data_IF_725714904306
#
_entry.id   IF_725714904306
#
_cell.length_a   1.000
_cell.length_b   1.000
_cell.length_c   1.000
_cell.angle_alpha   90.00
_cell.angle_beta   90.00
_cell.angle_gamma   90.00
#
_symmetry.space_group_name_H-M   'P 1'
#
loop_
_entity.id
_entity.type
_entity.pdbx_description
1 polymer ?
#
# COMPACT_ATOMS: atom_id res chain seq x y z
N UNK A 1 -26.44 -65.96 8.63
CA UNK A 1 -25.62 -64.33 8.81
C UNK A 1 -26.87 -63.47 8.35
N UNK A 2 -27.72 -62.20 8.87
CA UNK A 2 -28.79 -61.55 8.23
C UNK A 2 -27.64 -60.63 6.99
N UNK A 3 -28.09 -60.36 5.67
CA UNK A 3 -27.69 -59.05 5.22
C UNK A 3 -28.18 -58.27 5.51
N UNK A 4 -28.37 -57.26 5.68
CA UNK A 4 -29.05 -55.99 5.51
C UNK A 4 -29.05 -54.97 4.49
N UNK A 5 -29.71 -55.21 3.36
CA UNK A 5 -29.77 -54.70 2.61
C UNK A 5 -29.58 -53.29 2.65
N UNK A 6 -28.37 -52.32 1.95
CA UNK A 6 -28.69 -50.76 1.95
C UNK A 6 -29.72 -50.30 1.25
N UNK A 7 -30.35 -49.72 1.29
CA UNK A 7 -31.63 -48.88 0.58
C UNK A 7 -30.65 -47.67 0.12
N UNK A 8 -30.45 -47.48 -1.76
CA UNK A 8 -30.00 -46.80 -2.13
C UNK A 8 -31.08 -45.91 -2.48
N UNK A 9 -30.15 -44.50 -1.67
CA UNK A 9 -31.29 -43.76 -1.28
C UNK A 9 -31.37 -42.70 -3.03
N UNK A 10 -32.39 -42.49 -3.43
CA UNK A 10 -32.94 -42.10 -4.87
C UNK A 10 -31.97 -40.71 -5.03
N UNK A 11 -30.89 -40.37 -5.52
CA UNK A 11 -30.31 -39.29 -6.02
C UNK A 11 -31.20 -38.50 -7.23
N UNK A 12 -31.98 -37.23 -6.84
CA UNK A 12 -32.96 -36.81 -7.80
C UNK A 12 -32.32 -35.98 -8.69
N UNK A 13 -31.74 -36.08 -9.65
CA UNK A 13 -31.03 -35.24 -10.86
C UNK A 13 -32.09 -34.15 -11.08
N UNK A 14 -30.92 -32.62 -10.83
CA UNK A 14 -31.25 -31.27 -11.66
C UNK A 14 -31.85 -31.65 -12.98
N UNK A 15 -33.11 -31.05 -13.19
CA UNK A 15 -33.73 -31.01 -14.85
C UNK A 15 -33.01 -29.42 -15.23
N UNK A 16 -32.97 -29.51 -16.72
CA UNK A 16 -32.33 -28.73 -17.35
C UNK A 16 -32.98 -27.64 -17.27
N UNK A 17 -34.51 -27.89 -17.57
CA UNK A 17 -35.12 -26.07 -17.01
C UNK A 17 -34.64 -25.56 -15.73
N UNK A 18 -34.67 -26.20 -14.87
CA UNK A 18 -34.30 -25.88 -13.10
C UNK A 18 -32.87 -25.22 -13.25
N UNK A 19 -31.79 -25.66 -14.17
CA UNK A 19 -30.78 -25.23 -14.28
C UNK A 19 -30.87 -23.79 -15.28
N UNK A 20 -31.54 -23.98 -16.23
CA UNK A 20 -32.16 -22.77 -16.79
C UNK A 20 -32.38 -21.18 -16.30
N UNK A 21 -33.43 -21.65 -15.27
CA UNK A 21 -33.99 -20.69 -14.91
C UNK A 21 -33.16 -20.42 -13.45
N UNK A 22 -32.36 -20.89 -12.74
CA UNK A 22 -31.33 -20.28 -11.97
C UNK A 22 -30.18 -20.00 -12.37
N UNK A 23 -29.56 -19.90 -13.59
CA UNK A 23 -28.73 -19.25 -14.25
C UNK A 23 -29.17 -17.34 -15.06
N UNK A 24 -30.37 -17.76 -15.16
CA UNK A 24 -31.39 -16.61 -15.50
C UNK A 24 -31.56 -15.43 -14.63
N UNK A 25 -31.99 -16.15 -13.05
CA UNK A 25 -31.92 -15.30 -12.20
C UNK A 25 -30.47 -14.82 -11.87
N UNK A 26 -29.80 -15.55 -11.52
CA UNK A 26 -28.16 -15.26 -11.24
C UNK A 26 -27.43 -14.44 -11.71
N UNK A 27 -27.96 -14.29 -13.13
CA UNK A 27 -27.43 -13.14 -14.13
C UNK A 27 -28.11 -12.13 -14.03
N UNK A 28 -29.34 -11.94 -13.55
CA UNK A 28 -30.16 -10.79 -13.08
C UNK A 28 -29.44 -10.20 -11.90
N UNK A 29 -29.58 -10.82 -11.14
CA UNK A 29 -28.38 -10.61 -9.62
C UNK A 29 -27.22 -9.48 -9.97
N UNK A 30 -26.38 -10.49 -10.90
CA UNK A 30 -25.06 -10.23 -10.91
C UNK A 30 -24.59 -8.76 -11.61
N UNK A 31 -26.07 -8.06 -12.14
CA UNK A 31 -26.21 -7.01 -12.80
C UNK A 31 -25.99 -5.84 -11.79
N UNK A 32 -26.57 -5.86 -10.38
CA UNK A 32 -26.72 -5.02 -9.65
C UNK A 32 -25.56 -5.22 -8.50
N UNK A 33 -25.23 -6.63 -8.68
CA UNK A 33 -24.11 -6.85 -7.20
C UNK A 33 -22.84 -6.57 -7.59
N UNK A 34 -22.43 -6.87 -8.92
CA UNK A 34 -20.94 -6.37 -9.15
C UNK A 34 -20.58 -5.19 -9.06
N UNK A 35 -21.29 -3.82 -9.64
CA UNK A 35 -21.45 -2.66 -9.14
C UNK A 35 -21.03 -2.25 -8.03
N UNK A 36 -21.63 -2.77 -7.05
CA UNK A 36 -21.91 -2.57 -5.71
C UNK A 36 -20.21 -2.85 -5.28
N UNK A 37 -19.73 -4.24 -5.34
CA UNK A 37 -18.94 -5.01 -5.05
C UNK A 37 -17.78 -3.78 -5.55
N UNK A 38 -17.57 -3.25 -6.59
CA UNK A 38 -16.27 -2.14 -6.99
C UNK A 38 -15.94 -1.43 -6.28
N UNK A 39 -16.82 -0.48 -5.59
CA UNK A 39 -16.78 0.79 -4.63
C UNK A 39 -15.90 0.22 -3.68
N UNK A 40 -16.73 -1.09 -2.74
CA UNK A 40 -16.21 -1.54 -1.66
C UNK A 40 -14.68 -2.07 -1.71
N UNK A 41 -14.09 -2.90 -2.81
CA UNK A 41 -12.90 -3.45 -3.42
C UNK A 41 -12.08 -2.05 -3.63
N UNK A 42 -12.35 -0.99 -4.06
CA UNK A 42 -11.05 -0.13 -4.05
C UNK A 42 -11.19 0.53 -3.01
N UNK A 43 -12.04 0.81 -1.78
CA UNK A 43 -11.50 1.40 -0.98
C UNK A 43 -11.03 0.62 0.01
N UNK A 44 -11.14 -1.04 0.00
CA UNK A 44 -10.04 -2.04 0.62
C UNK A 44 -8.72 -1.87 0.19
N UNK A 45 -8.22 -1.68 -1.23
CA UNK A 45 -7.08 -1.18 -1.51
C UNK A 45 -6.49 0.23 -1.25
N UNK A 46 -6.88 0.90 -1.49
CA UNK A 46 -7.18 2.24 -0.70
C UNK A 46 -6.04 2.25 0.56
N UNK A 47 -7.39 1.57 1.93
CA UNK A 47 -7.15 1.42 3.24
C UNK A 47 -5.91 0.78 3.37
N UNK A 48 -5.53 -0.39 2.31
CA UNK A 48 -4.68 -1.41 2.73
C UNK A 48 -2.94 -0.69 1.87
N UNK A 49 -3.26 0.07 0.93
CA UNK A 49 -1.78 0.85 0.87
C UNK A 49 -1.32 1.88 1.73
N UNK A 50 -2.40 2.56 2.40
CA UNK A 50 -2.16 3.18 3.41
C UNK A 50 -1.52 2.62 4.82
N UNK A 51 -2.69 1.40 5.20
CA UNK A 51 -1.56 0.38 6.13
C UNK A 51 -0.71 0.04 6.05
N UNK A 52 -0.15 -0.11 4.60
CA UNK A 52 1.56 -0.84 4.54
C UNK A 52 2.41 0.65 4.64
N UNK A 53 1.92 1.75 3.69
CA UNK A 53 2.50 2.79 3.89
C UNK A 53 3.13 2.91 5.40
N UNK A 54 2.23 3.59 6.60
CA UNK A 54 2.09 3.39 7.86
C UNK A 54 3.06 2.26 8.34
N UNK A 55 2.93 1.46 8.03
CA UNK A 55 4.01 0.62 8.71
C UNK A 55 4.90 0.81 8.31
N UNK A 56 5.67 0.97 6.68
CA UNK A 56 7.17 0.87 6.12
C UNK A 56 7.50 2.51 7.05
N UNK A 57 7.03 3.27 6.73
CA UNK A 57 7.22 4.60 7.51
C UNK A 57 7.65 4.19 9.37
N UNK A 58 6.97 3.41 9.93
CA UNK A 58 7.44 3.31 11.61
C UNK A 58 8.45 1.81 11.44
N UNK A 59 8.56 1.32 10.50
CA UNK A 59 9.66 0.03 10.35
C UNK A 59 11.22 1.07 10.05
N UNK A 60 10.86 2.18 9.28
CA UNK A 60 11.93 3.00 8.45
C UNK A 60 12.67 3.34 9.75
N UNK A 61 11.75 4.54 10.76
CA UNK A 61 12.17 5.01 12.17
C UNK A 61 12.34 4.21 12.82
N UNK A 62 12.18 2.73 13.17
CA UNK A 62 12.71 1.36 13.93
C UNK A 62 14.11 1.38 13.50
N UNK A 63 14.54 0.96 12.66
CA UNK A 63 15.54 1.17 11.57
C UNK A 63 16.56 2.49 11.74
N UNK A 64 16.23 3.33 11.74
CA UNK A 64 16.80 4.23 12.04
C UNK A 64 17.86 4.27 13.18
N UNK A 65 16.49 3.97 14.20
CA UNK A 65 17.02 3.98 15.80
C UNK A 65 17.81 2.89 15.92
N UNK A 66 17.89 1.69 15.51
CA UNK A 66 17.84 0.59 15.71
C UNK A 66 19.70 0.76 14.99
N UNK A 67 20.17 1.01 13.93
CA UNK A 67 20.96 1.23 13.33
C UNK A 67 22.03 2.32 13.52
N UNK A 68 21.41 3.22 14.49
CA UNK A 68 21.63 4.54 14.49
C UNK A 68 22.01 5.05 13.44
N UNK A 69 21.61 5.03 12.17
CA UNK A 69 21.67 5.46 11.04
C UNK A 69 20.78 6.49 10.59
N UNK A 70 20.52 7.01 9.41
CA UNK A 70 19.84 8.16 8.40
C UNK A 70 19.26 6.53 7.73
N UNK A 71 17.84 6.67 7.89
CA UNK A 71 16.88 5.72 6.88
C UNK A 71 15.97 6.56 6.05
N UNK A 72 16.11 6.22 4.69
CA UNK A 72 15.29 7.26 3.51
C UNK A 72 14.09 6.16 3.41
N UNK A 73 12.92 6.78 2.84
CA UNK A 73 12.04 6.53 2.43
C UNK A 73 11.91 7.49 1.85
N UNK A 74 11.95 6.35 0.16
CA UNK A 74 12.26 7.44 -1.46
C UNK A 74 11.04 6.36 -2.10
N UNK A 75 10.99 7.35 -3.32
CA UNK A 75 10.37 7.03 -4.82
C UNK A 75 11.17 5.67 -5.54
N UNK A 76 10.69 4.57 -5.55
CA UNK A 76 11.45 3.38 -5.76
C UNK A 76 11.68 3.58 -7.66
N UNK A 77 12.64 3.45 -7.78
CA UNK A 77 13.33 3.67 -9.30
C UNK A 77 13.38 2.50 -10.41
N UNK A 78 13.39 2.21 -11.24
CA UNK A 78 12.75 1.28 -12.13
C UNK A 78 13.54 -0.10 -11.96
N UNK A 79 14.64 0.04 -11.24
CA UNK A 79 15.48 -1.15 -10.86
C UNK A 79 15.03 -2.14 -9.84
N UNK A 80 14.17 -1.01 -8.94
CA UNK A 80 13.78 -1.42 -7.70
C UNK A 80 14.89 -1.57 -6.21
N UNK A 81 16.19 -1.38 -6.58
CA UNK A 81 17.68 -1.28 -6.14
C UNK A 81 17.58 0.13 -5.29
N UNK A 82 16.46 1.30 -5.24
CA UNK A 82 17.19 2.59 -5.06
C UNK A 82 16.44 3.71 -5.32
N UNK A 83 16.43 4.64 -4.98
CA UNK A 83 15.32 5.84 -5.07
C UNK A 83 15.62 6.49 -6.56
N UNK A 84 14.91 6.93 -7.37
CA UNK A 84 14.32 7.75 -8.31
C UNK A 84 14.61 9.41 -7.67
N UNK A 85 15.00 10.11 -8.69
CA UNK A 85 14.31 11.55 -9.25
C UNK A 85 13.28 11.53 -9.47
N UNK A 86 12.16 11.43 -8.65
CA UNK A 86 10.80 11.46 -9.01
C UNK A 86 9.94 11.93 -7.80
N UNK A 87 9.05 12.66 -7.94
CA UNK A 87 7.87 12.19 -6.94
C UNK A 87 6.49 11.70 -7.38
N UNK A 88 6.81 10.97 -8.12
CA UNK A 88 5.71 10.07 -8.87
C UNK A 88 5.97 8.83 -7.67
N UNK A 89 5.07 8.84 -6.43
CA UNK A 89 4.81 7.32 -5.45
C UNK A 89 4.13 6.81 -5.98
N UNK A 90 3.43 6.67 -6.70
CA UNK A 90 2.59 5.43 -7.66
C UNK A 90 3.50 4.68 -7.96
N UNK A 91 4.84 4.86 -8.24
CA UNK A 91 5.76 3.67 -8.86
C UNK A 91 5.61 2.77 -7.87
N UNK A 92 5.95 2.81 -6.62
CA UNK A 92 6.36 2.37 -5.57
C UNK A 92 7.04 3.06 -4.74
N UNK A 93 7.71 2.66 -3.74
CA UNK A 93 8.72 3.00 -2.78
C UNK A 93 10.10 2.08 -2.45
N UNK A 94 11.24 2.82 -2.10
CA UNK A 94 11.83 1.65 -1.26
C UNK A 94 12.50 2.47 0.09
N UNK A 95 12.78 1.83 0.94
CA UNK A 95 13.25 1.70 2.38
C UNK A 95 14.58 1.46 2.35
N UNK A 96 16.06 2.23 2.21
CA UNK A 96 16.93 1.89 2.34
C UNK A 96 17.60 3.52 3.72
N UNK A 97 19.30 2.18 3.54
CA UNK A 97 20.01 3.67 4.49
C UNK A 97 20.88 4.25 3.99
N UNK A 98 20.98 5.72 4.59
CA UNK A 98 22.14 6.18 3.65
C UNK A 98 23.19 7.25 4.93
N UNK A 99 24.33 7.22 4.03
CA UNK A 99 25.53 7.53 5.31
C UNK A 99 25.78 9.64 4.91
N UNK A 100 25.18 9.83 3.76
CA UNK A 100 25.44 11.08 3.65
C UNK A 100 24.07 12.06 4.34
N UNK A 101 24.18 13.28 5.25
CA UNK A 101 23.42 14.39 5.82
C UNK A 101 22.43 14.38 4.22
N UNK A 102 22.81 15.31 3.49
CA UNK A 102 21.71 15.74 2.32
C UNK A 102 21.30 14.72 1.72
N UNK A 103 22.14 12.91 1.28
CA UNK A 103 22.03 12.11 -0.22
C UNK A 103 20.00 11.93 0.02
N UNK A 104 20.05 12.01 -1.25
CA UNK A 104 18.64 11.30 -1.59
C UNK A 104 18.47 9.83 -2.58
N UNK A 105 19.73 9.56 -2.19
CA UNK A 105 20.37 7.71 -2.58
C UNK A 105 20.45 7.15 -1.54
N UNK A 106 20.28 5.90 -1.98
CA UNK A 106 20.85 4.95 -0.81
C UNK A 106 21.70 4.81 -0.82
N UNK A 107 22.82 4.44 0.65
CA UNK A 107 23.67 3.50 0.33
C UNK A 107 24.24 2.31 -0.25
N UNK A 108 24.95 1.77 -0.83
CA UNK A 108 25.60 0.61 -1.71
C UNK A 108 26.43 0.44 -0.66
N UNK A 109 26.89 0.55 -0.32
CA UNK A 109 27.86 -0.38 0.86
C UNK A 109 27.30 -1.22 2.05
N UNK A 110 26.50 -0.56 2.31
CA UNK A 110 25.59 -1.40 3.63
C UNK A 110 24.67 -2.73 2.93
N UNK A 111 24.51 -3.74 3.60
CA UNK A 111 23.70 -4.85 3.02
C UNK A 111 22.24 -5.35 3.96
N UNK A 112 21.38 -5.74 3.92
CA UNK A 112 20.45 -5.34 2.65
C UNK A 112 20.31 -4.07 2.05
N UNK A 113 20.42 -3.58 1.47
CA UNK A 113 20.00 -2.22 1.30
C UNK A 113 19.62 -1.96 -0.74
N UNK A 114 18.31 -1.73 -1.05
CA UNK A 114 16.97 -1.40 0.15
C UNK A 114 16.91 -2.43 1.04
N UNK A 115 16.22 -2.26 2.10
CA UNK A 115 15.62 -3.24 2.91
C UNK A 115 14.19 -3.28 2.70
N UNK A 116 13.63 -2.64 2.11
CA UNK A 116 12.16 -2.53 1.54
C UNK A 116 12.26 -2.09 0.41
N UNK A 117 11.27 -3.04 0.06
CA UNK A 117 11.30 -2.77 -1.18
C UNK A 117 9.59 -2.67 -1.88
N UNK A 118 8.74 -2.03 -2.15
CA UNK A 118 7.08 -2.01 -2.74
C UNK A 118 7.27 -1.51 -4.01
N UNK A 119 6.01 -2.65 -4.50
CA UNK A 119 5.75 -2.24 -6.00
C UNK A 119 5.02 -1.63 -6.29
N UNK A 120 4.41 -0.66 -7.95
CA UNK A 120 3.58 0.37 -7.79
C UNK A 120 2.22 0.00 -7.26
N UNK A 121 2.00 0.95 -7.08
CA UNK A 121 0.54 0.51 -6.59
C UNK A 121 -0.56 0.76 -7.32
N UNK A 122 -1.74 0.19 -7.46
CA UNK A 122 -2.95 0.54 -8.24
C UNK A 122 -3.09 1.65 -8.95
N UNK A 123 -3.42 1.71 -10.51
CA UNK A 123 -3.03 3.21 -10.99
C UNK A 123 -4.38 4.01 -10.69
N UNK A 124 -5.43 3.19 -10.14
CA UNK A 124 -7.35 3.87 -9.73
C UNK A 124 -6.36 4.97 -8.34
N UNK A 125 -5.41 4.78 -7.47
CA UNK A 125 -4.98 5.43 -6.47
C UNK A 125 -4.18 6.92 -6.83
N UNK A 126 -3.70 7.70 -6.11
CA UNK A 126 -2.91 9.17 -6.18
C UNK A 126 -2.37 8.56 -4.98
N UNK A 127 -1.25 9.06 -4.91
CA UNK A 127 -0.18 9.62 -3.59
C UNK A 127 0.92 10.64 -3.68
N UNK A 128 0.44 11.72 -3.17
CA UNK A 128 1.49 12.48 -2.98
C UNK A 128 2.35 13.02 -1.90
N UNK A 129 3.01 13.15 -1.96
CA UNK A 129 3.72 13.42 -0.61
C UNK A 129 4.43 15.38 -0.95
N UNK A 130 4.09 15.97 0.11
CA UNK A 130 4.16 16.80 0.27
C UNK A 130 5.24 17.79 1.59
N UNK A 131 6.03 18.64 1.32
CA UNK A 131 6.32 19.68 3.21
C UNK A 131 5.53 20.18 3.61
N UNK A 132 5.71 20.95 4.97
CA UNK A 132 4.98 21.90 5.07
C UNK A 132 4.61 23.38 4.62
N UNK A 133 5.51 23.55 3.12
CA UNK A 133 4.98 24.40 2.14
C UNK A 133 4.37 24.14 1.07
N UNK A 134 4.13 22.89 0.92
CA UNK A 134 2.88 22.07 0.04
C UNK A 134 3.88 21.76 -1.29
N UNK A 135 5.67 21.77 -1.13
CA UNK A 135 6.42 21.50 -1.93
C UNK A 135 6.67 19.87 -2.66
N UNK A 136 6.43 19.39 -3.60
CA UNK A 136 6.33 17.86 -3.68
C UNK A 136 8.07 17.31 -3.34
N UNK A 137 7.65 16.19 -2.90
CA UNK A 137 8.99 15.45 -2.02
C UNK A 137 9.39 14.28 -2.69
N UNK A 138 10.32 13.41 -3.47
CA UNK A 138 10.51 12.70 -3.71
C UNK A 138 11.35 11.72 -2.22
N UNK A 139 11.46 12.28 -1.45
CA UNK A 139 12.28 11.75 -0.48
C UNK A 139 11.42 11.61 1.08
N UNK A 140 11.94 10.71 1.98
CA UNK A 140 11.16 11.25 3.75
C UNK A 140 12.50 10.75 4.34
N UNK A 141 13.28 11.55 5.09
CA UNK A 141 14.24 11.11 5.62
C UNK A 141 14.11 11.26 7.25
N UNK A 142 14.76 10.05 7.85
CA UNK A 142 13.96 10.21 9.48
C UNK A 142 15.84 9.76 10.23
N UNK A 143 16.19 10.58 11.18
CA UNK A 143 17.73 10.30 11.68
C UNK A 143 17.46 9.32 12.83
N UNK A 144 18.63 8.93 13.18
CA UNK A 144 18.54 7.93 14.11
C UNK A 144 17.75 8.12 15.92
N UNK A 145 17.57 9.63 15.98
CA UNK A 145 16.66 10.19 17.28
C UNK A 145 15.43 10.38 16.28
N UNK A 146 14.81 9.74 15.38
CA UNK A 146 13.85 9.55 15.11
C UNK A 146 13.01 11.11 14.37
N UNK A 147 14.15 12.18 14.58
CA UNK A 147 13.66 13.25 13.96
C UNK A 147 13.83 13.22 12.25
N UNK A 148 13.22 14.42 11.37
CA UNK A 148 13.77 13.95 10.06
C UNK A 148 14.97 14.93 9.99
N UNK A 149 15.67 14.50 8.95
CA UNK A 149 16.81 15.12 8.56
C UNK A 149 16.97 16.85 8.48
N UNK A 150 18.02 17.24 8.67
CA UNK A 150 18.18 18.82 8.79
C UNK A 150 17.82 19.48 7.53
N UNK A 151 16.92 20.34 7.61
CA UNK A 151 16.18 20.98 6.62
C UNK A 151 15.23 20.44 6.00
N UNK A 152 14.54 19.53 6.74
CA UNK A 152 13.63 18.67 6.59
C UNK A 152 12.15 18.84 7.03
N UNK A 153 11.13 19.66 6.91
CA UNK A 153 9.64 19.74 7.29
C UNK A 153 9.06 19.06 7.69
N UNK A 154 8.16 18.65 8.09
CA UNK A 154 7.02 17.77 8.59
C UNK A 154 6.78 17.41 6.93
N UNK A 155 6.60 16.02 7.13
CA UNK A 155 5.86 15.76 5.54
C UNK A 155 4.62 15.06 5.96
N UNK A 156 3.62 15.69 4.77
CA UNK A 156 2.30 15.61 4.73
C UNK A 156 1.87 14.38 3.31
N UNK A 157 1.51 12.87 3.62
CA UNK A 157 1.53 11.98 2.75
C UNK A 157 0.08 12.37 2.43
N UNK A 158 -0.67 12.21 1.03
CA UNK A 158 -2.06 12.39 0.74
C UNK A 158 -2.01 11.11 -0.29
N UNK A 159 -3.25 10.16 0.19
CA UNK A 159 -3.76 8.99 -0.58
C UNK A 159 -4.67 9.21 -0.75
N UNK A 160 -5.13 9.07 -2.30
CA UNK A 160 -7.03 9.28 -2.79
C UNK A 160 -6.66 8.31 -3.83
N UNK A 161 -8.04 8.10 -3.85
CA UNK A 161 -8.75 7.23 -5.02
C UNK A 161 -9.14 8.00 -6.41
N UNK A 162 -8.52 7.51 -7.64
CA UNK A 162 -9.25 8.92 -8.96
C UNK A 162 -10.90 8.30 -9.06
N UNK A 163 -11.58 7.74 -8.04
CA UNK A 163 -12.86 7.58 -8.70
C UNK A 163 -13.80 8.59 -7.99
N UNK A 164 -15.23 8.59 -8.42
CA UNK A 164 -15.86 9.59 -7.93
C UNK A 164 -16.49 9.36 -6.72
N UNK A 165 -16.56 10.08 -5.07
CA UNK A 165 -16.70 9.30 -3.90
C UNK A 165 -15.39 8.95 -3.01
N UNK A 166 -14.37 8.73 -3.74
CA UNK A 166 -12.97 8.23 -3.18
C UNK A 166 -12.94 9.97 -2.37
N UNK A 167 -12.25 8.76 -0.68
CA UNK A 167 -11.92 9.75 0.19
C UNK A 167 -10.87 10.16 -0.16
N UNK A 168 -10.01 11.04 0.65
CA UNK A 168 -8.64 11.36 0.68
C UNK A 168 -8.39 10.92 1.94
N UNK A 169 -7.48 10.30 2.31
CA UNK A 169 -6.52 9.64 3.48
C UNK A 169 -5.21 10.44 3.75
N UNK A 170 -5.28 10.98 4.65
CA UNK A 170 -3.56 11.92 5.19
C UNK A 170 -2.57 11.07 6.04
N UNK A 171 -1.53 11.09 6.02
CA UNK A 171 -0.57 10.74 7.14
C UNK A 171 0.25 11.83 7.08
N UNK A 172 0.52 11.93 8.65
CA UNK A 172 1.92 12.98 8.85
C UNK A 172 2.91 12.24 9.47
N UNK A 173 4.24 12.95 8.73
CA UNK A 173 5.37 12.49 9.67
C UNK A 173 5.61 13.99 9.68
N UNK A 174 5.83 14.12 11.46
CA UNK A 174 6.17 14.93 12.35
C UNK A 174 7.67 15.44 12.26
N UNK A 175 8.13 16.82 12.21
CA UNK A 175 9.56 16.57 12.32
C UNK A 175 10.38 16.31 13.75
N UNK A 176 9.67 15.13 14.62
CA UNK A 176 10.21 14.51 15.43
C UNK A 176 10.29 12.97 14.90
N UNK A 177 9.79 12.72 13.64
CA UNK A 177 9.48 11.54 13.15
C UNK A 177 8.12 10.71 13.51
N UNK A 178 7.32 11.14 14.40
CA UNK A 178 6.22 10.89 14.68
C UNK A 178 4.80 11.01 13.44
N UNK A 179 4.30 9.74 13.31
CA UNK A 179 3.74 9.23 11.89
C UNK A 179 2.12 9.46 12.55
N UNK A 180 1.56 10.17 12.51
CA UNK A 180 -0.30 10.28 12.44
C UNK A 180 -0.89 10.33 11.38
N UNK A 181 -2.04 9.52 11.41
CA UNK A 181 -2.93 8.93 10.59
C UNK A 181 -4.35 9.67 10.69
N UNK A 182 -4.94 10.57 9.61
CA UNK A 182 -5.60 11.59 9.60
C UNK A 182 -6.89 10.75 8.44
#
# INVERSE_FOLDING_TARGET
MKFRSLALARIRGFTLIELLVVIAIAAILATVAVPALQGTVRDFRQRSALSLLVSDLNQARGEAIKRNSRVLLCVRNAAGNGCAASTNWLSGWVVCTTDAVTSTACDTASSPNPFIVRPALDTSLTLTVTDAASVALSTIRLNANSSQGAGSSAATLTLSGTWSGATAHTVTVASTGNVSKH
#
